data_IF_993565700869
#
_entry.id   IF_993565700869
#
_cell.length_a   1.000
_cell.length_b   1.000
_cell.length_c   1.000
_cell.angle_alpha   90.00
_cell.angle_beta   90.00
_cell.angle_gamma   90.00
#
_symmetry.space_group_name_H-M   'P 1'
#
loop_
_entity.id
_entity.type
_entity.pdbx_description
1 polymer ?
#
# COMPACT_ATOMS: atom_id res chain seq x y z
N UNK A 1 -48.63 14.98 -9.74
CA UNK A 1 -47.53 14.09 -9.27
C UNK A 1 -46.27 14.53 -9.19
N UNK A 2 -45.76 15.32 -8.13
CA UNK A 2 -44.62 15.91 -7.63
C UNK A 2 -43.85 15.00 -6.97
N UNK A 3 -43.26 14.12 -7.85
CA UNK A 3 -42.11 13.19 -6.70
C UNK A 3 -40.63 13.32 -7.61
N UNK A 4 -40.61 13.80 -8.08
CA UNK A 4 -38.87 14.01 -9.24
C UNK A 4 -38.10 14.51 -8.73
N UNK A 5 -38.12 15.99 -7.92
CA UNK A 5 -36.94 16.66 -7.29
C UNK A 5 -36.16 16.08 -6.53
N UNK A 6 -36.65 15.06 -5.49
CA UNK A 6 -35.66 14.35 -4.28
C UNK A 6 -34.93 12.99 -4.88
N UNK A 7 -35.49 12.47 -5.49
CA UNK A 7 -34.21 11.31 -6.84
C UNK A 7 -32.88 11.61 -7.54
N UNK A 8 -33.41 12.91 -8.20
CA UNK A 8 -32.57 13.47 -8.65
C UNK A 8 -31.17 14.26 -7.67
N UNK A 9 -31.77 14.75 -6.69
CA UNK A 9 -30.92 15.17 -5.51
C UNK A 9 -30.11 14.46 -4.82
N UNK A 10 -30.76 13.17 -4.51
CA UNK A 10 -30.37 12.15 -3.98
C UNK A 10 -29.12 11.10 -4.53
N UNK A 11 -29.49 10.89 -6.16
CA UNK A 11 -28.89 10.82 -6.75
C UNK A 11 -27.17 11.73 -7.08
N UNK A 12 -27.43 12.58 -7.29
CA UNK A 12 -26.44 13.87 -7.36
C UNK A 12 -25.06 13.44 -6.05
N UNK A 13 -25.98 13.57 -4.94
CA UNK A 13 -25.22 13.05 -3.65
C UNK A 13 -24.53 11.92 -3.18
N UNK A 14 -24.92 10.84 -3.62
CA UNK A 14 -24.19 9.71 -4.37
C UNK A 14 -23.27 9.30 -5.34
N UNK A 15 -23.26 10.53 -6.19
CA UNK A 15 -21.81 10.27 -7.24
C UNK A 15 -21.06 11.16 -6.69
N UNK A 16 -21.25 12.71 -5.94
CA UNK A 16 -19.69 13.08 -5.18
C UNK A 16 -19.64 12.14 -4.03
N UNK A 17 -20.24 11.57 -3.23
CA UNK A 17 -19.48 10.35 -1.82
C UNK A 17 -18.75 8.99 -2.99
N UNK A 18 -18.71 8.93 -3.86
CA UNK A 18 -18.01 7.82 -4.13
C UNK A 18 -16.76 8.08 -5.06
N UNK A 19 -16.22 9.54 -5.61
CA UNK A 19 -15.37 9.89 -5.88
C UNK A 19 -14.19 10.26 -5.33
N UNK A 20 -13.99 9.76 -3.72
CA UNK A 20 -12.34 9.82 -3.14
C UNK A 20 -12.21 8.60 -2.65
N UNK A 21 -11.37 8.01 -3.63
CA UNK A 21 -10.62 6.92 -4.16
C UNK A 21 -9.33 7.82 -3.65
N UNK A 22 -8.45 7.40 -2.85
CA UNK A 22 -7.27 8.02 -2.69
C UNK A 22 -6.08 7.24 -3.89
N UNK A 23 -5.60 7.99 -4.96
CA UNK A 23 -4.72 6.61 -6.23
C UNK A 23 -3.87 5.63 -4.95
N UNK A 24 -3.67 4.66 -5.23
CA UNK A 24 -2.40 4.04 -4.51
C UNK A 24 -1.04 4.29 -4.81
N UNK A 25 -0.88 4.39 -3.86
CA UNK A 25 0.87 5.04 -3.65
C UNK A 25 1.38 3.95 -4.55
N UNK A 26 1.30 2.41 -4.73
CA UNK A 26 2.12 1.37 -5.56
C UNK A 26 1.45 1.56 -6.61
N UNK A 27 3.11 1.21 -7.39
CA UNK A 27 3.08 1.63 -9.19
C UNK A 27 3.14 0.18 -9.72
N UNK A 28 3.20 -0.58 -9.37
CA UNK A 28 3.37 -2.13 -9.90
C UNK A 28 1.85 -2.42 -10.63
N UNK A 29 2.18 -3.20 -12.03
CA UNK A 29 0.98 -2.97 -12.88
C UNK A 29 0.24 -3.78 -12.28
N UNK A 30 0.61 -4.91 -11.40
CA UNK A 30 -0.07 -6.18 -10.74
C UNK A 30 -0.86 -6.12 -9.48
N UNK A 31 -1.37 -6.42 -8.83
CA UNK A 31 -1.99 -6.19 -7.53
C UNK A 31 -1.82 -5.38 -6.72
N UNK A 32 -1.84 -4.34 -7.66
CA UNK A 32 -1.94 -2.52 -6.68
C UNK A 32 -2.91 -2.65 -5.76
N UNK A 33 -3.82 -3.06 -6.16
CA UNK A 33 -5.15 -2.82 -4.48
C UNK A 33 -5.50 -3.98 -4.10
N UNK A 34 -4.45 -5.25 -3.95
CA UNK A 34 -4.66 -6.21 -3.48
C UNK A 34 -4.22 -6.24 -1.64
N UNK A 35 -5.47 -6.73 -0.98
CA UNK A 35 -5.37 -6.65 0.10
C UNK A 35 -4.34 -6.60 0.94
N UNK A 36 -3.00 -7.30 0.71
CA UNK A 36 -2.20 -7.39 0.87
C UNK A 36 -0.97 -6.57 0.71
N UNK A 37 -0.72 -5.34 -0.27
CA UNK A 37 -0.09 -4.51 -0.61
C UNK A 37 0.01 -3.94 0.65
N UNK A 38 1.31 -3.24 0.63
CA UNK A 38 2.16 -2.56 1.18
C UNK A 38 2.38 -3.30 2.79
N UNK A 39 1.82 -4.66 3.45
CA UNK A 39 1.99 -5.36 4.20
C UNK A 39 3.37 -6.16 4.58
N UNK A 40 3.88 -6.24 5.49
CA UNK A 40 5.07 -6.87 5.99
C UNK A 40 4.26 -8.13 6.56
N UNK A 41 4.72 -9.67 6.22
CA UNK A 41 5.26 -10.28 6.86
C UNK A 41 6.18 -11.01 7.48
N UNK A 42 6.31 -11.02 8.84
CA UNK A 42 7.14 -12.29 9.85
C UNK A 42 7.28 -12.90 9.31
N UNK A 43 8.09 -14.04 8.70
CA UNK A 43 7.85 -15.23 8.20
C UNK A 43 8.22 -16.16 9.62
N UNK A 44 9.42 -15.81 10.39
CA UNK A 44 9.66 -16.62 11.89
C UNK A 44 8.25 -16.61 12.76
N UNK A 45 7.46 -15.71 12.89
CA UNK A 45 6.74 -15.07 14.46
C UNK A 45 5.29 -15.59 13.23
N UNK A 46 4.96 -15.80 12.12
CA UNK A 46 3.92 -16.17 11.21
C UNK A 46 2.84 -14.95 11.91
N UNK A 47 3.01 -13.89 11.41
CA UNK A 47 2.17 -12.73 11.88
C UNK A 47 3.22 -11.37 11.07
N UNK A 48 2.02 -10.23 11.07
CA UNK A 48 2.27 -9.06 10.26
C UNK A 48 3.01 -8.08 10.82
N UNK A 49 3.75 -7.14 10.68
CA UNK A 49 4.88 -6.67 11.66
C UNK A 49 4.74 -5.08 10.88
N UNK A 50 4.51 -4.21 11.56
CA UNK A 50 4.55 -2.60 11.13
C UNK A 50 6.43 -2.54 10.88
N UNK A 51 6.22 -1.20 9.68
CA UNK A 51 7.20 -0.71 9.48
C UNK A 51 8.39 -0.45 10.05
N UNK A 52 7.98 0.14 11.36
CA UNK A 52 9.39 0.59 12.73
C UNK A 52 9.92 -0.97 12.80
N UNK A 53 9.30 -2.00 13.29
CA UNK A 53 9.59 -3.08 13.69
C UNK A 53 10.53 -3.81 12.93
N UNK A 54 9.92 -4.12 11.20
CA UNK A 54 11.10 -4.12 10.34
C UNK A 54 12.21 -3.30 10.62
N UNK A 55 12.75 -2.40 10.28
CA UNK A 55 13.79 -1.19 10.70
C UNK A 55 14.47 -1.41 11.87
N UNK A 56 13.72 -1.74 12.84
CA UNK A 56 14.38 -2.19 14.19
C UNK A 56 15.25 -3.61 13.97
N UNK A 57 14.40 -4.51 13.31
CA UNK A 57 15.08 -6.14 13.16
C UNK A 57 16.62 -5.72 12.08
N UNK A 58 16.40 -4.95 11.30
CA UNK A 58 17.12 -5.03 10.11
C UNK A 58 18.62 -4.02 10.76
N UNK A 59 18.12 -3.42 11.55
CA UNK A 59 19.72 -2.53 11.65
C UNK A 59 20.51 -2.89 12.47
N UNK A 60 20.59 -3.66 13.47
CA UNK A 60 21.76 -4.96 13.87
C UNK A 60 22.43 -5.72 13.43
N UNK A 61 21.80 -5.63 11.91
CA UNK A 61 22.33 -6.90 10.80
C UNK A 61 23.37 -6.40 10.78
N UNK A 62 24.82 -7.77 10.22
CA UNK A 62 25.67 -7.12 9.59
C UNK A 62 25.35 -7.40 7.64
N UNK A 63 24.44 -8.09 8.05
CA UNK A 63 23.81 -8.31 6.30
C UNK A 63 22.77 -8.37 5.93
N UNK A 64 22.24 -7.42 5.05
CA UNK A 64 20.94 -7.89 4.78
C UNK A 64 20.77 -7.94 3.22
N UNK A 65 19.75 -9.30 2.92
CA UNK A 65 19.30 -9.45 1.55
C UNK A 65 18.42 -9.14 1.29
N UNK A 66 17.48 -8.15 0.38
CA UNK A 66 16.88 -8.09 -0.41
C UNK A 66 16.47 -8.51 -1.68
N UNK A 67 15.15 -9.21 -1.59
CA UNK A 67 14.60 -10.22 -2.74
C UNK A 67 14.12 -8.89 -4.03
N UNK A 68 13.52 -9.46 -4.85
CA UNK A 68 12.92 -8.64 -5.63
C UNK A 68 12.15 -9.47 -6.92
N UNK A 69 11.24 -9.15 -7.63
CA UNK A 69 11.09 -9.39 -8.83
C UNK A 69 11.06 -8.56 -10.04
N UNK A 70 11.92 -8.47 -10.73
CA UNK A 70 12.74 -7.66 -12.19
C UNK A 70 10.96 -6.66 -12.39
N UNK A 71 11.35 -5.71 -12.86
CA UNK A 71 10.72 -4.91 -13.30
C UNK A 71 9.56 -4.16 -12.61
N UNK A 72 9.72 -4.40 -10.95
CA UNK A 72 8.62 -4.37 -10.29
C UNK A 72 9.02 -2.60 -9.72
N UNK A 73 8.28 -1.90 -9.86
CA UNK A 73 8.69 -0.16 -9.42
C UNK A 73 8.40 0.48 -7.96
N UNK A 74 7.91 -0.64 -7.60
CA UNK A 74 7.97 -1.07 -5.89
C UNK A 74 8.61 -1.39 -5.33
N UNK A 75 9.15 -2.26 -5.74
CA UNK A 75 10.45 -3.53 -5.27
C UNK A 75 11.54 -2.59 -5.07
N UNK A 76 12.11 -1.84 -6.27
CA UNK A 76 12.94 -0.66 -6.58
C UNK A 76 12.92 0.34 -5.22
N UNK A 77 11.78 0.98 -5.17
CA UNK A 77 11.41 1.95 -3.71
C UNK A 77 11.70 1.30 -2.35
N UNK A 78 10.98 0.08 -2.47
CA UNK A 78 11.49 -0.52 -1.07
C UNK A 78 12.49 -0.67 -0.96
N UNK A 79 13.44 -0.70 -1.55
CA UNK A 79 15.21 -0.90 -1.58
C UNK A 79 15.48 -0.27 -1.70
N UNK A 80 15.57 1.27 -2.06
CA UNK A 80 16.16 2.13 -2.06
C UNK A 80 15.47 3.12 -0.47
N UNK A 81 14.45 2.97 -0.07
CA UNK A 81 14.28 3.23 0.97
C UNK A 81 14.85 2.50 2.27
N UNK A 82 15.29 1.13 2.36
CA UNK A 82 15.81 0.33 3.19
C UNK A 82 17.43 0.76 3.13
N UNK A 83 17.67 1.00 1.46
CA UNK A 83 19.25 1.04 1.53
C UNK A 83 19.69 2.90 2.34
N UNK A 84 18.37 3.62 1.92
CA UNK A 84 18.75 5.28 2.53
C UNK A 84 18.35 5.38 3.91
N UNK A 85 17.36 4.09 4.70
CA UNK A 85 17.12 4.35 6.16
C UNK A 85 18.42 3.85 6.88
N UNK A 86 19.34 2.32 6.72
CA UNK A 86 20.52 2.22 7.22
C UNK A 86 21.61 1.95 6.69
N UNK A 87 22.18 3.35 5.67
CA UNK A 87 23.25 3.65 5.03
C UNK A 87 23.58 4.59 5.96
#
# INVERSE_FOLDING_TARGET
MPGKPILAGLLVALIVLGACAAPSLWRAEHYRDHPLTGRTWNVGEARFIERAELFAALAPADFILLGETHDNPDHHLLQAEIVTALA
#
